data_IF_552889988024
#
_entry.id   IF_552889988024
#
_cell.length_a   1.000
_cell.length_b   1.000
_cell.length_c   1.000
_cell.angle_alpha   90.00
_cell.angle_beta   90.00
_cell.angle_gamma   90.00
#
_symmetry.space_group_name_H-M   'P 1'
#
loop_
_entity.id
_entity.type
_entity.pdbx_description
1 polymer ?
#
# COMPACT_ATOMS: atom_id res chain seq x y z
N UNK A 1 -6.99 36.07 -10.15
CA UNK A 1 -7.39 34.92 -10.30
C UNK A 1 -6.89 34.37 -8.89
N UNK A 2 -8.08 34.78 -7.90
CA UNK A 2 -8.27 33.37 -6.82
C UNK A 2 -9.63 33.57 -6.41
N UNK A 3 -10.26 32.51 -7.21
CA UNK A 3 -11.57 31.95 -6.73
C UNK A 3 -11.45 30.26 -7.16
N UNK A 4 -10.47 29.38 -6.51
CA UNK A 4 -11.42 28.19 -7.05
C UNK A 4 -11.13 27.25 -6.02
N UNK A 5 -10.44 27.50 -4.39
CA UNK A 5 -10.23 26.79 -3.24
C UNK A 5 -11.89 26.63 -2.45
N UNK A 6 -12.75 27.40 -2.80
CA UNK A 6 -14.18 28.26 -1.68
C UNK A 6 -14.84 26.16 -2.08
N UNK A 7 -15.32 25.96 -3.41
CA UNK A 7 -15.98 25.31 -3.43
C UNK A 7 -16.45 24.03 -2.93
N UNK A 8 -15.19 23.05 -2.74
CA UNK A 8 -15.56 21.44 -2.02
C UNK A 8 -15.94 21.64 -0.72
N UNK A 9 -15.27 22.70 0.35
CA UNK A 9 -15.60 22.86 1.46
C UNK A 9 -17.27 23.77 1.31
N UNK A 10 -17.91 24.43 0.64
CA UNK A 10 -19.13 24.71 1.05
C UNK A 10 -20.41 23.85 -0.03
N UNK A 11 -20.02 22.94 -0.54
CA UNK A 11 -21.00 21.52 -1.24
C UNK A 11 -20.92 20.92 0.53
N UNK A 12 -19.61 20.69 0.85
CA UNK A 12 -19.87 19.72 1.90
C UNK A 12 -20.71 20.30 3.24
N UNK A 13 -21.00 21.89 3.62
CA UNK A 13 -21.45 22.36 4.06
C UNK A 13 -22.68 21.92 3.93
N UNK A 14 -23.37 22.18 2.19
CA UNK A 14 -24.96 21.78 2.54
C UNK A 14 -24.93 20.27 2.40
N UNK A 15 -24.43 19.45 1.60
CA UNK A 15 -24.70 17.86 2.19
C UNK A 15 -25.14 17.76 3.74
N UNK A 16 -24.15 18.31 4.98
CA UNK A 16 -24.33 17.89 5.89
C UNK A 16 -25.31 18.68 7.11
N UNK A 17 -26.04 19.86 6.35
CA UNK A 17 -26.96 20.95 6.74
C UNK A 17 -28.18 20.14 6.00
N UNK A 18 -28.17 19.00 4.74
CA UNK A 18 -29.10 18.98 3.79
C UNK A 18 -29.90 17.48 4.43
N UNK A 19 -28.80 16.57 4.98
CA UNK A 19 -29.20 15.32 6.32
C UNK A 19 -29.84 15.88 7.41
N UNK A 20 -29.51 16.86 7.87
CA UNK A 20 -30.01 16.95 9.42
C UNK A 20 -31.74 17.95 9.31
N UNK A 21 -31.95 17.91 8.16
CA UNK A 21 -33.30 18.18 7.00
C UNK A 21 -34.12 17.36 6.96
N UNK A 22 -33.73 15.92 6.66
CA UNK A 22 -34.59 14.64 6.03
C UNK A 22 -34.69 15.20 4.49
N UNK A 23 -34.17 15.47 3.83
CA UNK A 23 -34.70 15.87 2.16
C UNK A 23 -34.00 14.87 1.01
N UNK A 24 -33.32 13.79 1.77
CA UNK A 24 -32.66 12.82 0.94
C UNK A 24 -33.39 11.31 0.85
N UNK A 25 -33.60 10.83 -0.23
CA UNK A 25 -34.16 9.46 -0.55
C UNK A 25 -33.23 8.61 -0.30
N UNK A 26 -33.49 7.48 -0.09
CA UNK A 26 -32.73 6.16 0.40
C UNK A 26 -31.60 5.62 -0.85
N UNK A 27 -32.37 5.71 -2.21
CA UNK A 27 -31.99 5.01 -3.29
C UNK A 27 -30.30 6.32 -3.55
N UNK A 28 -30.36 7.69 -3.20
CA UNK A 28 -29.52 8.63 -3.75
C UNK A 28 -28.74 8.38 -2.38
N UNK A 29 -28.34 7.88 -1.53
CA UNK A 29 -27.65 7.85 -0.15
C UNK A 29 -27.07 6.26 -0.62
N UNK A 30 -27.57 5.43 -1.18
CA UNK A 30 -26.81 4.41 -1.81
C UNK A 30 -25.51 4.78 -3.25
N UNK A 31 -26.17 5.79 -4.23
CA UNK A 31 -25.39 5.68 -4.85
C UNK A 31 -24.37 7.23 -4.67
N UNK A 32 -24.60 8.24 -2.94
CA UNK A 32 -23.61 9.26 -2.61
C UNK A 32 -22.54 8.30 -2.58
N UNK A 33 -23.18 6.87 -1.46
CA UNK A 33 -22.25 6.59 -0.55
C UNK A 33 -21.06 5.51 -1.70
N UNK A 34 -21.77 5.11 -2.52
CA UNK A 34 -20.92 4.08 -3.66
C UNK A 34 -19.96 5.37 -4.28
N UNK A 35 -19.80 6.53 -4.83
CA UNK A 35 -19.34 7.85 -5.65
C UNK A 35 -18.11 8.03 -4.34
N UNK A 36 -18.89 8.40 -3.06
CA UNK A 36 -18.02 8.84 -1.63
C UNK A 36 -17.14 7.99 -1.68
N UNK A 37 -17.08 6.64 -1.75
CA UNK A 37 -16.45 5.29 -1.36
C UNK A 37 -15.40 4.80 -2.85
N UNK A 38 -15.64 5.53 -4.05
CA UNK A 38 -15.04 5.91 -5.30
C UNK A 38 -13.78 7.19 -5.17
N UNK A 39 -14.47 8.13 -4.53
CA UNK A 39 -13.91 9.52 -4.47
C UNK A 39 -12.75 8.91 -3.42
N UNK A 40 -13.26 8.42 -2.08
CA UNK A 40 -12.33 7.98 -1.00
C UNK A 40 -10.88 7.09 -1.80
N UNK A 41 -11.28 6.28 -2.52
CA UNK A 41 -10.50 5.22 -3.18
C UNK A 41 -9.33 6.48 -3.95
N UNK A 42 -10.05 7.15 -4.86
CA UNK A 42 -9.28 8.43 -5.51
C UNK A 42 -8.46 9.33 -5.43
N UNK A 43 -8.95 10.01 -4.03
CA UNK A 43 -8.44 10.80 -2.98
C UNK A 43 -7.17 10.24 -1.90
N UNK A 44 -7.49 8.72 -1.66
CA UNK A 44 -6.57 7.87 -1.00
C UNK A 44 -5.06 7.64 -1.73
N UNK A 45 -5.25 7.11 -2.98
CA UNK A 45 -4.38 7.40 -3.93
C UNK A 45 -3.50 8.42 -4.33
N UNK A 46 -4.14 9.48 -4.26
CA UNK A 46 -3.45 10.86 -4.07
C UNK A 46 -2.26 10.85 -2.84
N UNK A 47 -3.32 11.19 -2.05
CA UNK A 47 -2.43 11.72 -0.55
C UNK A 47 -1.74 10.31 -0.63
N UNK A 48 -1.34 9.25 -0.92
CA UNK A 48 -0.43 7.77 -0.75
C UNK A 48 0.78 8.69 -1.57
N UNK A 49 0.66 9.16 -2.86
CA UNK A 49 1.44 9.84 -3.42
C UNK A 49 1.94 11.29 -3.16
N UNK A 50 1.33 11.96 -2.28
CA UNK A 50 1.73 12.99 -1.53
C UNK A 50 2.68 12.89 -0.53
N UNK A 51 2.22 11.66 0.15
CA UNK A 51 3.05 11.73 1.24
C UNK A 51 4.25 11.07 0.91
N UNK A 52 4.01 9.81 0.22
CA UNK A 52 5.42 9.88 -0.39
C UNK A 52 6.60 11.22 -1.13
N UNK A 53 5.71 12.12 -1.86
CA UNK A 53 6.36 13.20 -2.00
C UNK A 53 6.98 13.66 -1.03
N UNK A 54 6.28 13.83 0.06
CA UNK A 54 6.47 14.43 1.62
C UNK A 54 7.86 13.74 2.41
N UNK A 55 7.98 12.61 1.77
CA UNK A 55 9.14 11.70 2.87
C UNK A 55 8.24 11.10 3.67
N UNK A 56 6.97 11.23 4.07
CA UNK A 56 6.18 10.69 4.92
C UNK A 56 6.11 9.44 4.90
N UNK A 57 6.18 8.73 4.16
CA UNK A 57 6.10 7.09 3.88
C UNK A 57 7.11 6.58 4.76
N UNK A 58 8.28 7.42 5.15
CA UNK A 58 9.13 6.53 5.55
C UNK A 58 8.88 6.67 7.80
N UNK A 59 7.86 7.31 7.75
CA UNK A 59 7.60 7.64 9.51
C UNK A 59 6.59 6.09 9.87
N UNK A 60 5.99 5.31 8.68
CA UNK A 60 5.22 4.42 9.45
C UNK A 60 6.47 2.87 9.35
N UNK A 61 7.39 2.87 10.13
CA UNK A 61 8.41 1.51 10.53
C UNK A 61 7.73 1.02 11.10
N UNK A 62 6.48 0.67 11.99
CA UNK A 62 5.64 0.52 13.15
C UNK A 62 4.22 0.73 13.27
N UNK A 63 3.36 -0.15 13.47
CA UNK A 63 2.19 -0.18 13.66
C UNK A 63 1.99 -0.77 15.24
N UNK A 64 0.78 0.36 15.68
CA UNK A 64 1.06 0.81 17.49
C UNK A 64 -0.47 1.19 17.06
N UNK A 65 -0.57 1.03 19.23
CA UNK A 65 -1.46 0.88 19.45
C UNK A 65 -1.70 2.74 20.15
N UNK A 66 -2.67 3.19 20.28
CA UNK A 66 -3.11 4.67 20.68
C UNK A 66 -2.81 4.57 22.52
N UNK A 67 -2.36 5.52 23.13
CA UNK A 67 -2.20 5.41 24.44
C UNK A 67 -1.47 4.14 25.21
N UNK A 68 -2.01 3.25 26.09
CA UNK A 68 -1.80 1.90 26.71
C UNK A 68 -2.25 0.78 26.15
N UNK A 69 -2.86 0.81 25.42
CA UNK A 69 -3.52 -0.39 24.57
C UNK A 69 -2.01 -0.85 24.12
N UNK A 70 -2.28 -2.82 24.38
CA UNK A 70 -1.27 -3.34 23.81
C UNK A 70 -1.62 -3.86 22.12
N UNK A 71 -0.71 -3.84 21.09
CA UNK A 71 0.06 -4.65 20.15
C UNK A 71 -0.84 -5.91 20.23
N UNK A 72 -2.07 -6.50 20.45
CA UNK A 72 -1.90 -7.89 20.20
C UNK A 72 -2.16 -8.70 18.58
N UNK A 73 -2.06 -10.08 19.00
CA UNK A 73 -2.01 -10.48 17.46
C UNK A 73 -3.76 -11.08 17.58
N UNK A 74 -4.51 -11.17 15.72
CA UNK A 74 -5.40 -11.11 16.17
C UNK A 74 -5.70 -12.34 15.55
N UNK A 75 -5.92 -13.97 16.33
CA UNK A 75 -5.88 -14.87 16.36
C UNK A 75 -7.36 -15.59 15.08
N UNK A 76 -8.50 -14.51 15.42
CA UNK A 76 -9.58 -14.91 14.43
C UNK A 76 -9.31 -14.24 13.20
N UNK A 77 -8.11 -13.72 12.79
CA UNK A 77 -8.02 -12.78 11.72
C UNK A 77 -7.76 -13.93 10.70
N UNK A 78 -8.42 -13.51 9.01
CA UNK A 78 -8.48 -14.45 7.75
C UNK A 78 -7.23 -14.51 7.95
N UNK A 79 -6.09 -16.13 7.33
CA UNK A 79 -5.18 -16.35 6.73
C UNK A 79 -4.67 -15.08 5.64
N UNK A 80 -3.50 -14.60 6.03
CA UNK A 80 -2.90 -13.28 5.40
C UNK A 80 -3.24 -14.27 3.35
N UNK A 81 -2.89 -13.26 2.62
CA UNK A 81 -2.64 -13.53 1.31
C UNK A 81 -1.86 -12.95 0.14
N UNK A 82 -1.15 -13.49 -0.61
CA UNK A 82 -0.48 -12.55 -0.91
C UNK A 82 -0.49 -12.63 -2.45
N UNK A 83 -0.49 -10.45 -2.94
CA UNK A 83 -1.14 -10.54 -4.17
C UNK A 83 0.17 -10.66 -5.07
N UNK A 84 1.40 -10.50 -5.13
CA UNK A 84 2.69 -10.37 -5.58
C UNK A 84 3.11 -8.83 -5.78
N UNK A 85 3.89 -8.87 -6.80
CA UNK A 85 4.44 -7.54 -7.11
C UNK A 85 3.05 -6.37 -7.40
N UNK A 86 1.71 -6.11 -6.56
CA UNK A 86 0.94 -5.21 -7.37
C UNK A 86 0.88 -4.73 -6.06
N UNK A 87 -0.15 -3.78 -6.35
CA UNK A 87 -0.45 -2.88 -4.79
C UNK A 87 -1.23 -1.44 -5.69
N UNK A 88 -2.09 -1.03 -4.52
CA UNK A 88 -2.98 0.24 -5.64
C UNK A 88 -3.81 -0.17 -6.98
N UNK A 89 -4.39 -1.50 -6.80
CA UNK A 89 -4.89 -1.72 -7.92
C UNK A 89 -3.84 -1.79 -9.46
N UNK A 90 -3.41 -1.97 -9.17
CA UNK A 90 -1.55 -2.14 -9.88
C UNK A 90 -1.06 -3.59 -9.72
N UNK A 91 -1.59 -4.42 -11.00
CA UNK A 91 -1.24 -5.51 -10.95
C UNK A 91 -0.56 -5.94 -11.70
N UNK A 92 0.61 -6.75 -11.62
CA UNK A 92 1.81 -6.98 -12.40
C UNK A 92 1.75 -8.70 -12.83
N UNK A 93 2.08 -8.80 -13.82
CA UNK A 93 1.47 -10.33 -14.46
C UNK A 93 2.53 -11.05 -13.84
N UNK A 94 2.42 -12.04 -13.11
CA UNK A 94 3.37 -12.90 -11.98
C UNK A 94 4.10 -13.79 -13.51
N UNK A 95 3.56 -14.10 -14.55
CA UNK A 95 4.66 -15.02 -15.83
C UNK A 95 5.66 -14.28 -15.75
N UNK A 96 5.66 -12.43 -16.23
CA UNK A 96 6.42 -11.89 -16.75
C UNK A 96 8.00 -11.95 -15.81
N UNK A 97 8.19 -12.18 -14.95
CA UNK A 97 9.10 -12.54 -13.63
C UNK A 97 8.77 -13.24 -12.18
N UNK A 98 8.80 -14.15 -12.57
CA UNK A 98 8.34 -15.48 -11.59
C UNK A 98 8.96 -15.62 -10.58
N UNK A 99 9.83 -15.42 -10.14
CA UNK A 99 11.25 -15.60 -9.14
C UNK A 99 11.02 -13.88 -8.22
N UNK A 100 10.77 -13.33 -9.13
CA UNK A 100 10.77 -12.09 -8.35
C UNK A 100 9.08 -11.77 -7.58
N UNK A 101 8.55 -12.27 -8.08
CA UNK A 101 6.74 -12.53 -7.85
C UNK A 101 7.03 -13.21 -6.79
N UNK A 102 8.04 -14.35 -6.30
CA UNK A 102 7.81 -14.77 -5.17
C UNK A 102 8.26 -14.17 -3.65
N UNK A 103 9.46 -13.02 -4.69
CA UNK A 103 10.00 -12.35 -3.15
C UNK A 103 8.89 -11.65 -2.87
N UNK A 104 7.88 -10.88 -4.01
CA UNK A 104 6.80 -9.74 -2.83
C UNK A 104 5.72 -11.07 -2.44
N UNK A 105 5.57 -12.09 -2.62
CA UNK A 105 4.91 -12.83 -2.30
C UNK A 105 5.30 -12.93 -0.80
N UNK A 106 6.71 -13.35 -0.26
CA UNK A 106 6.99 -13.59 0.61
C UNK A 106 6.96 -11.73 1.56
N UNK A 107 7.30 -11.26 0.72
CA UNK A 107 6.85 -9.15 1.28
C UNK A 107 5.26 -9.07 1.97
N UNK A 108 4.07 -9.29 1.27
CA UNK A 108 3.46 -9.01 1.71
C UNK A 108 2.60 -10.03 2.85
N UNK A 109 3.10 -11.48 2.98
CA UNK A 109 3.37 -12.24 3.86
C UNK A 109 3.65 -11.85 5.21
N UNK A 110 5.06 -10.83 5.08
CA UNK A 110 5.80 -10.45 6.18
C UNK A 110 5.53 -9.25 6.70
N UNK A 111 4.55 -8.38 6.12
CA UNK A 111 4.21 -7.02 6.15
C UNK A 111 2.59 -7.84 7.08
N UNK A 112 2.27 -9.02 6.93
CA UNK A 112 0.97 -9.19 7.44
C UNK A 112 0.95 -9.68 9.14
N UNK A 113 2.68 -10.22 9.07
CA UNK A 113 3.47 -10.52 10.62
C UNK A 113 3.11 -9.68 11.71
N UNK A 114 1.45 -9.56 12.65
CA UNK A 114 1.44 -8.49 13.61
C UNK A 114 2.90 -8.48 14.23
N UNK A 115 3.36 -6.96 13.98
CA UNK A 115 4.39 -6.25 15.33
C UNK A 115 5.40 -6.40 14.36
N UNK A 116 5.49 -6.83 13.60
CA UNK A 116 6.77 -6.33 12.08
C UNK A 116 7.07 -5.48 12.11
N UNK A 117 8.66 -5.06 11.91
CA UNK A 117 8.74 -3.75 11.14
C UNK A 117 8.62 -3.49 10.27
N UNK A 118 8.30 -2.38 9.62
CA UNK A 118 8.36 -2.77 8.13
C UNK A 118 9.94 -2.63 7.25
N UNK A 119 10.78 -1.69 7.86
CA UNK A 119 11.97 -2.38 7.53
C UNK A 119 12.60 -3.29 7.56
N UNK A 120 12.19 -4.22 8.65
CA UNK A 120 13.05 -5.58 8.26
C UNK A 120 11.48 -6.83 7.07
N UNK A 121 11.22 -6.47 6.82
CA UNK A 121 10.00 -6.50 5.59
C UNK A 121 10.95 -6.13 3.91
N UNK A 122 11.03 -5.08 4.18
CA UNK A 122 11.68 -4.07 3.31
C UNK A 122 13.35 -5.07 2.96
N UNK A 123 13.98 -5.30 4.03
CA UNK A 123 15.07 -5.29 4.09
C UNK A 123 15.25 -6.93 3.22
N UNK A 124 14.28 -8.10 3.80
CA UNK A 124 14.04 -9.33 3.01
C UNK A 124 13.86 -8.94 1.76
N UNK A 125 12.86 -8.59 1.16
CA UNK A 125 12.58 -8.03 0.09
C UNK A 125 13.80 -7.40 -0.94
N UNK A 126 14.81 -6.60 -0.47
CA UNK A 126 15.73 -5.85 -1.20
C UNK A 126 16.59 -7.60 -1.36
N UNK A 127 16.78 -8.39 0.11
CA UNK A 127 17.97 -9.33 0.01
C UNK A 127 17.76 -10.36 -1.41
N UNK A 128 16.17 -11.08 -1.24
CA UNK A 128 15.55 -11.69 -1.62
C UNK A 128 15.53 -11.24 -3.76
N UNK A 129 15.43 -10.42 -3.86
CA UNK A 129 15.86 -9.31 -4.98
C UNK A 129 17.23 -9.54 -5.64
N UNK A 130 18.37 -8.72 -4.65
CA UNK A 130 19.54 -9.18 -4.98
C UNK A 130 20.20 -10.33 -4.90
N UNK A 131 19.51 -11.50 -4.23
CA UNK A 131 20.18 -12.89 -4.32
C UNK A 131 19.59 -13.44 -6.14
N UNK A 132 18.21 -13.02 -6.41
CA UNK A 132 17.81 -12.99 -7.31
C UNK A 132 18.64 -12.58 -8.89
N UNK A 133 18.45 -11.06 -9.31
CA UNK A 133 20.12 -10.75 -9.54
C UNK A 133 21.23 -11.44 -9.92
N UNK A 134 21.82 -11.71 -8.74
CA UNK A 134 23.44 -12.07 -8.58
C UNK A 134 22.95 -13.39 -9.42
N UNK A 135 22.60 -14.41 -8.90
CA UNK A 135 21.57 -15.45 -9.70
C UNK A 135 22.29 -15.47 -11.27
N UNK A 136 21.40 -14.42 -11.65
CA UNK A 136 21.35 -14.11 -13.17
C UNK A 136 22.30 -13.96 -14.19
N UNK A 137 22.85 -12.96 -13.03
CA UNK A 137 24.10 -12.49 -13.62
C UNK A 137 25.65 -13.66 -13.80
N UNK A 138 25.63 -14.89 -12.71
CA UNK A 138 25.92 -15.85 -13.07
C UNK A 138 25.81 -17.08 -14.19
N UNK A 139 24.40 -16.84 -14.50
CA UNK A 139 23.91 -18.17 -15.66
C UNK A 139 23.73 -17.62 -16.75
N UNK A 140 24.35 -16.43 -16.91
CA UNK A 140 23.49 -15.53 -18.23
C UNK A 140 24.86 -15.58 -19.08
N UNK A 141 24.87 -15.80 -20.58
CA UNK A 141 26.36 -15.40 -21.61
C UNK A 141 27.05 -14.14 -20.91
N UNK A 142 28.25 -13.85 -20.91
CA UNK A 142 28.72 -12.32 -20.79
C UNK A 142 27.97 -11.39 -21.58
N UNK A 143 27.69 -11.71 -22.70
CA UNK A 143 27.17 -10.12 -23.51
C UNK A 143 25.98 -10.23 -23.83
N UNK A 144 25.07 -10.90 -22.89
CA UNK A 144 23.46 -10.09 -22.40
C UNK A 144 23.83 -8.86 -21.44
N UNK A 145 23.34 -8.28 -21.36
CA UNK A 145 23.21 -6.73 -20.37
C UNK A 145 21.60 -6.82 -19.34
N UNK A 146 21.24 -8.83 -19.66
CA UNK A 146 20.35 -9.22 -18.70
C UNK A 146 20.32 -8.87 -17.04
N UNK A 147 21.91 -9.19 -16.73
CA UNK A 147 22.03 -8.27 -15.39
C UNK A 147 21.87 -7.25 -14.81
N UNK A 148 22.32 -5.94 -15.80
CA UNK A 148 22.16 -4.70 -15.35
C UNK A 148 20.52 -4.49 -15.87
N UNK A 149 19.69 -4.91 -16.59
CA UNK A 149 17.73 -4.67 -16.59
C UNK A 149 17.53 -5.19 -14.91
N UNK A 150 18.12 -6.39 -15.02
CA UNK A 150 17.43 -6.80 -13.64
C UNK A 150 18.28 -6.17 -12.43
N UNK A 151 19.28 -5.60 -12.42
CA UNK A 151 19.49 -4.44 -11.39
C UNK A 151 18.46 -3.07 -11.73
N UNK A 152 18.10 -2.68 -12.43
CA UNK A 152 17.43 -1.60 -12.81
C UNK A 152 16.63 -1.64 -12.36
N UNK A 153 14.93 -2.89 -12.41
CA UNK A 153 14.21 -3.11 -12.18
C UNK A 153 14.18 -3.24 -10.80
N UNK A 154 14.81 -4.43 -10.15
CA UNK A 154 14.65 -4.65 -8.53
C UNK A 154 14.97 -2.86 -7.68
N UNK A 155 16.06 -2.29 -8.08
CA UNK A 155 16.04 -1.05 -7.52
C UNK A 155 14.77 -0.10 -8.05
N UNK A 156 14.16 0.04 -8.97
CA UNK A 156 13.00 1.10 -9.30
C UNK A 156 12.19 0.31 -8.60
N UNK A 157 11.48 -1.19 -7.98
CA UNK A 157 10.52 -1.83 -7.22
C UNK A 157 10.99 -2.11 -5.60
N UNK A 158 12.19 -1.48 -5.58
CA UNK A 158 12.77 -1.29 -3.40
C UNK A 158 12.65 0.04 -3.34
N UNK A 159 12.52 1.30 -4.92
CA UNK A 159 12.07 2.50 -4.48
C UNK A 159 10.72 2.70 -4.35
N UNK A 160 9.81 1.79 -5.24
CA UNK A 160 8.57 1.65 -4.90
C UNK A 160 8.08 1.51 -3.62
N UNK A 161 8.61 0.54 -3.25
CA UNK A 161 7.89 -0.52 -1.97
C UNK A 161 8.78 1.24 -0.88
N UNK A 162 9.34 1.34 -1.04
CA UNK A 162 10.40 2.62 -0.22
C UNK A 162 8.86 3.93 0.21
N UNK A 163 8.75 4.33 -0.96
CA UNK A 163 8.07 5.48 -0.97
C UNK A 163 6.55 5.38 -1.23
N UNK A 164 5.92 4.19 -1.25
CA UNK A 164 4.89 3.51 -1.46
C UNK A 164 4.29 2.50 -0.20
N UNK A 165 5.03 2.12 0.40
CA UNK A 165 4.79 0.86 1.24
C UNK A 165 4.14 1.06 2.11
N UNK A 166 4.06 1.93 2.48
CA UNK A 166 3.38 2.86 3.97
C UNK A 166 2.14 2.03 4.05
N UNK A 167 1.02 2.60 3.25
CA UNK A 167 -0.25 2.30 3.40
C UNK A 167 -0.74 0.54 3.16
N UNK A 168 0.19 -0.25 2.25
CA UNK A 168 -0.22 -1.59 2.13
C UNK A 168 0.51 -2.37 3.44
N UNK A 169 1.36 -1.86 3.95
CA UNK A 169 1.91 -1.99 5.76
C UNK A 169 0.77 -2.04 6.62
N UNK A 170 0.42 -1.22 6.86
CA UNK A 170 -0.35 -0.45 7.91
C UNK A 170 -1.87 -1.06 7.76
N UNK A 171 -2.07 -1.64 6.58
CA UNK A 171 -3.67 -2.29 6.30
C UNK A 171 -3.50 -3.88 6.31
N UNK A 172 -2.64 -4.17 6.44
CA UNK A 172 -2.13 -5.32 6.71
C UNK A 172 -1.82 -5.65 8.16
N UNK A 173 -1.41 -5.17 8.61
CA UNK A 173 -0.57 -4.86 10.45
C UNK A 173 -2.31 -4.51 10.85
N UNK A 174 -2.96 -3.82 10.49
CA UNK A 174 -4.20 -3.52 10.99
C UNK A 174 -5.57 -4.62 10.99
N UNK A 175 -5.22 -5.41 9.80
CA UNK A 175 -5.99 -6.94 9.78
C UNK A 175 -5.86 -7.80 10.48
N UNK A 176 -4.15 -8.01 11.05
CA UNK A 176 -3.80 -9.51 11.69
C UNK A 176 -3.53 -8.80 13.45
N UNK A 177 -3.57 -7.33 13.65
CA UNK A 177 -3.25 -6.76 14.97
C UNK A 177 -4.41 -6.56 15.23
N UNK A 178 -4.69 -6.35 16.57
CA UNK A 178 -5.49 -5.34 17.40
C UNK A 178 -5.23 -5.09 18.43
N UNK A 179 -5.71 -3.83 19.07
CA UNK A 179 -5.43 -3.00 20.14
C UNK A 179 -6.43 -3.63 21.14
N UNK A 180 -6.00 -3.88 22.43
CA UNK A 180 -6.55 -4.42 23.57
C UNK A 180 -5.88 -4.60 24.62
#
# INVERSE_FOLDING_TARGET
MVVKLLAPCYLWLLTVCGSACGFFDSSLIADFNSAVLSWTHYFQENISLLSAQLGLDKLCNRYSCIGDLRLMKNHSAQPPVANGCGSYSITVPRFLLPELTKCCDEHDLCYSNCGVSRAYCDGLLSFCFEKFCRSVAYSQPKDWNFADVCWKYVRLMEAAVNNFGCVPFLTAQSEQCYCG
#
